data_IF_005419192521
#
_entry.id   IF_005419192521
#
_cell.length_a   1.000
_cell.length_b   1.000
_cell.length_c   1.000
_cell.angle_alpha   90.00
_cell.angle_beta   90.00
_cell.angle_gamma   90.00
#
_symmetry.space_group_name_H-M   'P 1'
#
loop_
_entity.id
_entity.type
_entity.pdbx_description
1 polymer ?
#
# COMPACT_ATOMS: atom_id res chain seq x y z
N UNK A 1 10.71 -4.71 20.07
CA UNK A 1 9.44 -4.25 19.65
C UNK A 1 9.98 -4.35 17.86
N UNK A 2 9.59 -5.38 16.79
CA UNK A 2 9.66 -5.05 15.53
C UNK A 2 9.49 -3.79 14.71
N UNK A 3 10.53 -2.95 14.64
CA UNK A 3 10.62 -1.91 13.68
C UNK A 3 9.48 -1.72 12.61
N UNK A 4 8.53 -1.11 12.38
CA UNK A 4 7.54 -1.43 11.41
C UNK A 4 7.93 -0.51 10.16
N UNK A 5 8.50 -0.62 9.32
CA UNK A 5 9.61 -0.51 8.11
C UNK A 5 8.28 0.56 7.56
N UNK A 6 7.77 1.70 7.61
CA UNK A 6 7.51 2.16 6.71
C UNK A 6 7.78 2.97 5.36
N UNK A 7 7.74 2.50 4.25
CA UNK A 7 8.08 2.65 3.18
C UNK A 7 7.48 4.44 2.13
N UNK A 8 8.29 4.70 1.81
CA UNK A 8 7.25 6.75 0.82
C UNK A 8 7.11 5.43 0.00
N UNK A 9 6.06 6.04 -0.63
CA UNK A 9 5.25 6.12 -2.25
C UNK A 9 6.62 6.51 -3.20
N UNK A 10 6.82 5.69 -4.17
CA UNK A 10 7.29 6.33 -5.49
C UNK A 10 6.33 5.80 -6.27
N UNK A 11 6.05 7.24 -7.78
CA UNK A 11 4.93 6.94 -8.09
C UNK A 11 5.61 5.74 -9.83
N UNK A 12 6.96 5.81 -9.97
CA UNK A 12 7.80 4.97 -10.54
C UNK A 12 7.69 3.44 -10.40
N UNK A 13 6.66 2.97 -9.19
CA UNK A 13 6.56 1.87 -9.04
C UNK A 13 5.24 1.66 -9.84
N UNK A 14 4.49 2.71 -10.15
CA UNK A 14 3.15 2.34 -10.67
C UNK A 14 3.55 2.32 -12.53
N UNK A 15 3.73 1.47 -13.09
CA UNK A 15 3.52 1.55 -14.68
C UNK A 15 2.71 0.83 -15.35
N UNK A 16 2.09 1.10 -16.64
CA UNK A 16 0.89 0.05 -17.49
C UNK A 16 -0.29 0.90 -17.47
N UNK A 17 -1.17 0.37 -17.40
CA UNK A 17 -2.32 0.57 -18.46
C UNK A 17 -3.38 0.66 -16.97
N UNK A 18 -4.29 1.50 -16.73
CA UNK A 18 -4.78 1.60 -15.33
C UNK A 18 -5.54 0.29 -15.00
N UNK A 19 -5.73 -0.76 -15.75
CA UNK A 19 -6.38 -1.44 -15.06
C UNK A 19 -5.01 -2.50 -14.44
N UNK A 20 -3.97 -2.61 -14.60
CA UNK A 20 -2.50 -3.24 -14.34
C UNK A 20 -2.21 -2.37 -12.85
N UNK A 21 -2.34 -0.69 -13.10
CA UNK A 21 -1.69 -0.27 -11.95
C UNK A 21 -2.76 -0.36 -10.86
N UNK A 22 -4.20 -0.45 -11.09
CA UNK A 22 -5.13 -0.74 -10.45
C UNK A 22 -4.63 -2.45 -9.41
N UNK A 23 -4.57 -3.48 -10.27
CA UNK A 23 -4.45 -4.62 -9.22
C UNK A 23 -2.91 -4.81 -8.74
N UNK A 24 -1.98 -4.04 -9.22
CA UNK A 24 -0.41 -3.85 -7.91
C UNK A 24 -0.89 -2.88 -6.84
N UNK A 25 -2.08 -1.93 -7.12
CA UNK A 25 -2.50 -1.63 -5.69
C UNK A 25 -3.28 -2.45 -4.53
N UNK A 26 -4.15 -2.89 -5.64
CA UNK A 26 -5.60 -3.56 -5.06
C UNK A 26 -5.59 -5.44 -4.58
N UNK A 27 -4.65 -5.35 -5.14
CA UNK A 27 -4.41 -7.67 -4.87
C UNK A 27 -3.00 -7.95 -4.48
N UNK A 28 -3.06 -9.26 -3.62
CA UNK A 28 -1.66 -9.53 -3.35
C UNK A 28 -1.07 -10.04 -4.26
N UNK A 29 0.57 -9.54 -4.32
CA UNK A 29 1.18 -10.47 -5.70
C UNK A 29 1.69 -11.55 -5.17
N UNK A 30 1.26 -12.13 -3.58
CA UNK A 30 1.39 -14.05 -4.16
C UNK A 30 0.26 -14.82 -4.72
N UNK A 31 -0.84 -14.13 -4.05
CA UNK A 31 -2.29 -14.95 -4.18
C UNK A 31 -3.63 -14.39 -5.27
N UNK A 32 -3.15 -12.95 -5.28
CA UNK A 32 -4.42 -12.52 -6.30
C UNK A 32 -5.42 -11.92 -5.54
N UNK A 33 -5.29 -12.27 -4.25
CA UNK A 33 -6.45 -11.88 -3.34
C UNK A 33 -6.81 -10.14 -3.37
N UNK A 34 -7.87 -9.51 -3.33
CA UNK A 34 -7.60 -8.12 -2.63
C UNK A 34 -7.07 -8.23 -1.27
N UNK A 35 -6.62 -7.01 -1.27
CA UNK A 35 -6.14 -6.28 -0.32
C UNK A 35 -6.96 -5.78 0.79
N UNK A 36 -6.88 -6.22 1.73
CA UNK A 36 -7.71 -5.01 3.28
C UNK A 36 -6.88 -3.49 3.24
N UNK A 37 -6.70 -2.41 2.91
CA UNK A 37 -6.59 -1.41 2.73
C UNK A 37 -6.70 -0.21 3.92
N UNK A 38 -6.06 0.14 4.88
CA UNK A 38 -6.56 0.75 6.16
C UNK A 38 -5.49 2.52 5.51
N UNK A 39 -6.36 3.16 6.11
CA UNK A 39 -5.57 5.11 5.83
C UNK A 39 -5.79 5.89 6.92
N UNK A 40 -4.73 6.13 7.78
CA UNK A 40 -4.82 7.36 8.71
C UNK A 40 -4.43 8.40 8.32
N UNK A 41 -5.09 9.12 7.58
CA UNK A 41 -4.21 10.68 7.34
C UNK A 41 -3.50 11.43 8.48
N UNK A 42 -2.76 12.46 8.49
CA UNK A 42 -2.23 13.11 9.17
C UNK A 42 -1.71 14.87 8.08
N UNK A 43 -2.90 15.54 8.67
CA UNK A 43 -3.10 16.56 7.84
C UNK A 43 -1.57 17.98 8.04
N UNK A 44 -1.63 17.42 9.87
CA UNK A 44 -0.39 18.65 10.32
C UNK A 44 0.81 18.74 8.97
N UNK A 45 1.19 17.11 8.94
CA UNK A 45 2.69 16.81 8.63
C UNK A 45 2.00 16.49 6.45
N UNK A 46 1.03 16.75 6.28
CA UNK A 46 0.67 16.05 5.14
C UNK A 46 1.15 14.94 4.44
N UNK A 47 0.96 13.94 5.70
CA UNK A 47 1.03 12.58 5.29
C UNK A 47 -0.79 11.67 5.24
N UNK A 48 -0.09 10.53 4.91
CA UNK A 48 -1.52 9.39 4.59
C UNK A 48 -0.43 8.08 5.03
N UNK A 49 -0.95 7.40 6.16
CA UNK A 49 -0.30 6.05 6.26
C UNK A 49 -1.00 4.96 6.00
N UNK A 50 -0.81 4.40 4.89
CA UNK A 50 -1.28 3.03 4.28
C UNK A 50 -1.48 1.35 4.91
N UNK A 51 -1.45 0.85 5.32
CA UNK A 51 -1.79 -0.41 5.72
C UNK A 51 -2.69 -1.18 4.64
N UNK A 52 -1.90 -2.06 3.99
CA UNK A 52 -2.31 -2.87 3.00
C UNK A 52 -2.29 -4.74 4.04
N UNK A 53 -3.33 -5.44 4.04
CA UNK A 53 -3.01 -6.51 4.39
C UNK A 53 -3.88 -7.46 3.35
N UNK A 54 -3.38 -9.31 3.59
CA UNK A 54 -3.95 -10.06 2.74
C UNK A 54 -4.70 -11.22 3.54
N UNK A 55 -5.87 -11.36 3.45
CA UNK A 55 -7.03 -11.72 4.73
C UNK A 55 -6.55 -13.42 3.95
N UNK A 56 -6.41 -13.91 2.95
CA UNK A 56 -6.33 -15.17 2.75
C UNK A 56 -4.85 -15.78 2.62
N UNK A 57 -3.82 -15.39 2.52
CA UNK A 57 -2.77 -15.93 2.42
C UNK A 57 -1.76 -15.02 3.70
N UNK A 58 -1.82 -13.74 4.22
CA UNK A 58 -0.87 -13.33 5.35
C UNK A 58 0.44 -12.81 4.94
N UNK A 59 0.88 -13.44 3.55
CA UNK A 59 1.96 -12.82 2.89
C UNK A 59 2.21 -12.02 2.28
N UNK A 60 1.51 -10.96 1.74
CA UNK A 60 1.62 -9.66 0.67
C UNK A 60 1.26 -8.50 1.34
N UNK A 61 1.62 -8.35 2.85
CA UNK A 61 1.28 -6.82 3.65
C UNK A 61 2.08 -6.29 3.16
N UNK A 62 1.92 -4.87 3.05
CA UNK A 62 2.61 -3.43 3.09
C UNK A 62 2.47 -2.47 3.92
N UNK A 63 3.00 -1.56 3.86
CA UNK A 63 2.73 -0.52 5.02
C UNK A 63 3.65 0.68 4.05
N UNK A 64 2.94 1.76 3.66
CA UNK A 64 3.36 2.63 3.19
C UNK A 64 2.79 4.23 3.57
N UNK A 65 3.80 5.55 3.15
CA UNK A 65 3.59 6.54 3.35
C UNK A 65 3.57 7.37 2.51
N UNK A 66 2.58 8.10 2.09
CA UNK A 66 1.78 9.33 1.20
C UNK A 66 2.15 10.64 1.36
N UNK A 67 2.12 11.06 0.34
CA UNK A 67 3.20 12.84 0.70
C UNK A 67 1.47 13.52 0.29
N UNK A 68 0.78 14.51 0.76
CA UNK A 68 -0.70 15.22 0.47
C UNK A 68 0.51 16.30 -0.15
N UNK A 69 0.90 16.89 -0.99
CA UNK A 69 1.38 17.75 -2.08
C UNK A 69 1.19 18.01 -3.54
#
# INVERSE_FOLDING_TARGET
>A
MSDIDFKFENFEEYFGGAEQVKKTIDECKVCGSKLLLSHMPDYKNLLVQETARCMDCGCGNRRVIHILN
#
